data_IF_541205623850
#
_entry.id   IF_541205623850
#
_cell.length_a   1.000
_cell.length_b   1.000
_cell.length_c   1.000
_cell.angle_alpha   90.00
_cell.angle_beta   90.00
_cell.angle_gamma   90.00
#
_symmetry.space_group_name_H-M   'P 1'
#
loop_
_entity.id
_entity.type
_entity.pdbx_description
1 polymer ?
#
# COMPACT_ATOMS: atom_id res chain seq x y z
N UNK A 1 -16.94 12.70 51.92
CA UNK A 1 -15.16 13.21 51.52
C UNK A 1 -15.08 11.92 50.61
N UNK A 2 -15.49 11.48 49.23
CA UNK A 2 -14.71 10.84 48.28
C UNK A 2 -13.17 11.19 47.94
N UNK A 3 -12.34 9.93 47.82
CA UNK A 3 -10.96 9.79 47.87
C UNK A 3 -10.62 10.84 46.49
N UNK A 4 -9.59 12.13 46.60
CA UNK A 4 -9.38 12.55 45.30
C UNK A 4 -8.23 11.80 44.82
N UNK A 5 -7.19 11.15 45.56
CA UNK A 5 -6.15 10.45 45.15
C UNK A 5 -6.69 9.12 44.11
N UNK A 6 -7.97 8.94 44.13
CA UNK A 6 -7.78 7.62 43.12
C UNK A 6 -8.34 7.90 41.77
N UNK A 7 -8.79 9.39 41.27
CA UNK A 7 -8.71 9.65 40.09
C UNK A 7 -7.28 10.58 39.16
N UNK A 8 -6.75 10.77 40.41
CA UNK A 8 -5.17 11.37 39.57
C UNK A 8 -4.39 10.37 38.84
N UNK A 9 -4.26 8.92 39.76
CA UNK A 9 -3.73 7.60 39.61
C UNK A 9 -4.38 7.17 38.01
N UNK A 10 -5.50 7.53 37.78
CA UNK A 10 -6.21 6.82 36.66
C UNK A 10 -5.79 8.07 35.09
N UNK A 11 -5.12 9.28 35.35
CA UNK A 11 -4.59 9.99 34.22
C UNK A 11 -3.30 8.73 34.66
N UNK A 12 -2.90 7.77 34.09
CA UNK A 12 -3.03 7.07 33.05
C UNK A 12 -1.64 7.14 32.12
N UNK A 13 -0.76 6.14 32.82
CA UNK A 13 0.26 5.65 32.29
C UNK A 13 0.52 5.53 30.96
N UNK A 14 1.60 6.30 30.39
CA UNK A 14 1.76 6.18 28.73
C UNK A 14 1.89 4.51 28.66
N UNK A 15 0.74 4.01 27.69
CA UNK A 15 0.88 2.89 27.46
C UNK A 15 1.96 2.37 26.23
N UNK A 16 3.28 2.46 27.08
CA UNK A 16 4.52 2.03 25.66
C UNK A 16 3.97 0.71 24.91
N UNK A 17 3.35 -0.24 25.31
CA UNK A 17 3.37 -1.81 24.41
C UNK A 17 2.33 -1.31 23.34
N UNK A 18 1.35 -0.28 23.35
CA UNK A 18 0.20 0.29 22.31
C UNK A 18 1.05 1.17 21.12
N UNK A 19 2.22 1.99 21.91
CA UNK A 19 2.26 3.45 21.44
C UNK A 19 3.72 3.59 21.01
N UNK A 20 4.69 2.58 21.62
CA UNK A 20 6.16 2.91 21.63
C UNK A 20 6.99 2.47 20.36
N UNK A 21 6.22 1.46 19.20
CA UNK A 21 6.45 1.18 17.96
C UNK A 21 5.88 2.73 17.07
N UNK A 22 4.91 2.65 16.89
CA UNK A 22 4.85 4.23 16.46
C UNK A 22 5.34 5.29 16.75
N UNK A 23 5.35 5.65 18.01
CA UNK A 23 6.24 6.96 18.23
C UNK A 23 7.43 6.93 17.33
N UNK A 24 8.57 5.49 17.60
CA UNK A 24 9.70 5.26 17.40
C UNK A 24 9.88 5.04 15.60
N UNK A 25 8.85 4.89 15.33
CA UNK A 25 8.64 4.89 13.57
C UNK A 25 8.34 6.64 13.22
N UNK A 26 7.65 7.48 13.93
CA UNK A 26 7.36 8.62 13.57
C UNK A 26 8.61 9.28 14.07
N UNK A 27 9.33 9.68 15.31
CA UNK A 27 10.45 10.33 15.43
C UNK A 27 11.68 9.69 14.09
N UNK A 28 11.87 8.43 13.51
CA UNK A 28 12.66 7.93 12.32
C UNK A 28 12.02 9.12 11.56
N UNK A 29 11.33 9.07 10.92
CA UNK A 29 10.56 9.57 9.99
C UNK A 29 10.48 11.39 9.95
N UNK A 30 10.38 11.51 11.27
CA UNK A 30 10.99 13.38 11.39
C UNK A 30 12.18 13.33 11.16
N UNK A 31 12.75 12.68 11.36
CA UNK A 31 14.46 12.63 11.38
C UNK A 31 14.98 12.82 9.67
N UNK A 32 14.39 12.03 9.27
CA UNK A 32 15.18 11.86 7.57
C UNK A 32 14.36 12.68 6.87
N UNK A 33 13.17 12.47 6.94
CA UNK A 33 11.69 13.48 6.40
C UNK A 33 11.41 15.04 6.53
N UNK A 34 12.08 15.53 7.47
CA UNK A 34 11.64 16.70 8.29
C UNK A 34 11.30 17.98 7.05
N UNK A 35 12.31 18.17 6.06
CA UNK A 35 12.23 19.27 4.77
C UNK A 35 10.93 18.56 4.39
N UNK A 36 10.44 17.68 3.98
CA UNK A 36 8.43 17.73 3.55
C UNK A 36 8.00 17.98 4.36
N UNK A 37 8.11 18.59 6.12
CA UNK A 37 7.35 18.41 7.13
C UNK A 37 7.49 20.23 7.34
N UNK A 38 8.27 20.65 6.74
CA UNK A 38 8.58 22.28 6.29
C UNK A 38 8.01 22.94 4.98
N UNK A 39 7.35 21.85 4.27
CA UNK A 39 7.28 22.68 3.21
C UNK A 39 7.93 22.34 1.66
N UNK A 40 9.11 21.50 1.71
CA UNK A 40 9.55 21.34 0.98
C UNK A 40 9.08 20.69 -0.19
N UNK A 41 9.16 21.23 -1.47
CA UNK A 41 8.23 20.06 -2.56
C UNK A 41 9.61 19.04 -2.98
N UNK A 42 9.49 18.15 -3.66
CA UNK A 42 10.33 17.30 -3.71
C UNK A 42 10.18 17.46 -5.36
N UNK A 43 11.10 18.62 -6.02
CA UNK A 43 11.21 18.99 -7.54
C UNK A 43 11.94 17.41 -8.14
N UNK A 44 11.67 16.41 -8.60
CA UNK A 44 12.02 15.52 -9.60
C UNK A 44 10.67 14.82 -10.48
N UNK A 45 11.32 14.38 -11.62
CA UNK A 45 10.40 13.33 -12.16
C UNK A 45 8.90 13.93 -12.01
N UNK A 46 8.13 12.72 -11.46
CA UNK A 46 6.27 12.63 -11.89
C UNK A 46 5.69 13.94 -10.86
N UNK A 47 6.76 14.42 -9.93
CA UNK A 47 6.05 15.13 -9.09
C UNK A 47 5.19 16.17 -9.36
N UNK A 48 5.92 17.06 -10.51
CA UNK A 48 5.41 18.29 -10.90
C UNK A 48 3.70 17.87 -11.69
N UNK A 49 3.87 16.65 -12.39
CA UNK A 49 2.59 16.15 -13.09
C UNK A 49 1.62 15.81 -11.34
N UNK A 50 1.77 15.03 -10.49
CA UNK A 50 1.32 14.72 -9.74
C UNK A 50 0.65 15.77 -9.15
N UNK A 51 1.71 17.25 -8.86
CA UNK A 51 0.70 18.52 -8.12
C UNK A 51 -0.16 19.15 -8.94
N UNK A 52 -0.02 18.96 -10.53
CA UNK A 52 -0.99 19.58 -10.98
C UNK A 52 -1.96 18.97 -11.49
N UNK A 53 -2.23 17.58 -11.11
CA UNK A 53 -3.42 16.90 -11.34
C UNK A 53 -4.12 16.63 -9.69
N UNK A 54 -3.41 17.07 -8.71
CA UNK A 54 -3.80 16.96 -7.06
C UNK A 54 -4.44 19.09 -7.62
N UNK A 55 -3.89 19.87 -8.08
CA UNK A 55 -4.28 21.13 -7.87
C UNK A 55 -5.83 21.17 -9.44
N UNK A 56 -5.94 20.85 -10.21
CA UNK A 56 -6.77 20.00 -11.22
C UNK A 56 -8.49 19.19 -10.37
N UNK A 57 -7.99 18.27 -9.59
CA UNK A 57 -8.34 17.75 -8.73
C UNK A 57 -9.25 18.32 -7.79
N UNK A 58 -8.32 19.21 -7.27
CA UNK A 58 -8.77 20.04 -6.04
C UNK A 58 -9.79 21.28 -6.16
N UNK A 59 -9.75 22.03 -7.29
CA UNK A 59 -9.71 23.35 -7.51
C UNK A 59 -10.78 23.57 -9.25
N UNK A 60 -11.00 22.37 -9.94
CA UNK A 60 -11.54 22.01 -10.65
C UNK A 60 -12.53 21.09 -10.56
N UNK A 61 -12.24 19.87 -10.24
CA UNK A 61 -13.20 18.79 -10.36
C UNK A 61 -14.36 18.89 -9.32
N UNK A 62 -13.63 18.82 -8.19
CA UNK A 62 -14.40 18.64 -6.64
C UNK A 62 -14.84 19.59 -6.39
N UNK A 63 -14.75 21.45 -6.77
CA UNK A 63 -15.75 22.46 -6.80
C UNK A 63 -16.88 22.14 -7.98
N UNK A 64 -16.48 21.53 -8.89
CA UNK A 64 -17.79 20.96 -9.62
C UNK A 64 -18.22 19.91 -9.75
N UNK A 65 -17.92 19.27 -8.21
CA UNK A 65 -18.88 18.07 -7.82
C UNK A 65 -18.54 16.72 -8.81
N UNK A 66 -17.29 16.64 -9.08
CA UNK A 66 -16.99 15.25 -9.64
C UNK A 66 -15.49 15.29 -9.18
N UNK A 67 -15.54 13.95 -9.72
CA UNK A 67 -13.96 12.77 -9.36
C UNK A 67 -13.32 12.69 -10.74
N UNK A 68 -13.62 12.53 -11.27
CA UNK A 68 -12.82 12.35 -12.48
C UNK A 68 -14.20 13.53 -13.93
N UNK A 69 -13.41 13.80 -15.05
CA UNK A 69 -13.86 14.29 -15.90
C UNK A 69 -12.75 14.92 -17.49
N UNK A 70 -13.00 15.61 -18.22
CA UNK A 70 -12.22 15.43 -19.37
C UNK A 70 -11.95 17.19 -19.06
N UNK A 71 -9.94 17.39 -19.02
CA UNK A 71 -9.59 18.50 -18.89
C UNK A 71 -8.71 18.85 -20.47
N UNK A 72 -9.54 19.92 -20.93
CA UNK A 72 -8.10 20.87 -21.92
C UNK A 72 -6.68 21.55 -21.41
N UNK A 73 -6.31 21.18 -20.15
CA UNK A 73 -5.24 22.44 -19.54
C UNK A 73 -4.06 21.72 -19.83
N UNK A 74 -4.17 20.23 -20.27
CA UNK A 74 -2.76 19.65 -20.92
C UNK A 74 -3.03 19.02 -22.16
N UNK A 75 -2.34 19.47 -22.81
CA UNK A 75 -1.72 18.93 -24.48
C UNK A 75 -3.44 19.19 -25.25
N UNK A 76 -4.01 18.40 -25.87
CA UNK A 76 -5.22 18.21 -26.67
C UNK A 76 -6.13 17.96 -25.55
N UNK A 77 -5.95 17.65 -24.83
CA UNK A 77 -6.99 17.55 -23.90
C UNK A 77 -7.09 15.67 -23.28
N UNK A 78 -7.22 15.48 -21.93
CA UNK A 78 -7.03 14.39 -21.29
C UNK A 78 -8.22 13.49 -20.59
N UNK A 79 -8.19 12.80 -20.43
CA UNK A 79 -9.92 11.85 -18.76
C UNK A 79 -9.33 11.87 -17.50
N UNK A 80 -9.02 13.02 -17.02
CA UNK A 80 -9.08 13.43 -15.65
C UNK A 80 -9.11 12.36 -15.27
N UNK A 81 -8.41 12.14 -13.79
CA UNK A 81 -8.82 11.27 -12.92
C UNK A 81 -9.54 9.60 -13.31
N UNK A 82 -9.20 9.53 -14.70
CA UNK A 82 -9.89 8.35 -15.25
C UNK A 82 -8.62 7.78 -15.84
N UNK A 83 -7.39 7.57 -16.78
CA UNK A 83 -6.67 6.69 -16.78
C UNK A 83 -5.57 6.34 -16.02
N UNK A 84 -5.37 6.33 -14.41
CA UNK A 84 -4.78 6.46 -13.23
C UNK A 84 -5.71 6.87 -11.78
N UNK A 85 -5.43 5.85 -10.58
CA UNK A 85 -6.00 6.20 -10.05
C UNK A 85 -5.99 7.51 -8.88
N UNK A 86 -7.49 7.75 -8.81
CA UNK A 86 -7.75 9.27 -8.40
C UNK A 86 -7.21 9.66 -6.86
N UNK A 87 -6.73 8.36 -5.90
CA UNK A 87 -7.24 8.34 -4.63
C UNK A 87 -5.24 9.10 -3.92
N UNK A 88 -4.46 9.01 -5.26
CA UNK A 88 -3.27 10.33 -4.89
C UNK A 88 -4.12 11.78 -4.74
N UNK A 89 -4.41 12.03 -5.67
CA UNK A 89 -4.53 13.32 -5.91
C UNK A 89 -5.87 13.76 -5.25
N UNK A 90 -7.07 13.03 -4.92
CA UNK A 90 -7.76 13.09 -3.39
C UNK A 90 -7.07 13.22 -2.02
N UNK A 91 -5.91 12.44 -1.99
CA UNK A 91 -5.09 12.41 -0.76
C UNK A 91 -4.62 13.75 -0.64
N UNK A 92 -3.94 14.32 -1.58
CA UNK A 92 -3.16 16.01 -1.27
C UNK A 92 -4.20 17.18 -1.56
N UNK A 93 -5.66 16.55 -1.75
CA UNK A 93 -6.80 17.55 -1.75
C UNK A 93 -7.34 17.32 -0.51
N UNK A 94 -7.15 16.02 0.40
CA UNK A 94 -7.78 16.28 1.64
C UNK A 94 -6.54 16.96 2.62
N UNK A 95 -5.20 16.71 2.33
CA UNK A 95 -4.55 17.86 2.92
C UNK A 95 -4.67 19.19 2.83
N UNK A 96 -4.81 19.84 1.49
CA UNK A 96 -5.61 21.48 1.39
C UNK A 96 -6.96 21.46 2.51
N UNK A 97 -8.07 20.48 1.93
CA UNK A 97 -9.11 20.79 2.84
C UNK A 97 -8.85 21.07 4.39
N UNK A 98 -8.22 19.93 4.58
CA UNK A 98 -7.63 20.05 6.22
C UNK A 98 -6.76 21.13 6.84
N UNK A 99 -6.44 21.93 6.00
CA UNK A 99 -5.36 23.27 5.56
C UNK A 99 -6.30 24.31 5.74
N UNK A 100 -7.63 24.22 5.40
CA UNK A 100 -8.43 24.98 4.95
C UNK A 100 -8.03 25.82 3.39
N UNK A 101 -7.03 25.55 2.66
CA UNK A 101 -6.69 25.87 1.68
C UNK A 101 -5.34 27.35 2.11
N UNK A 102 -5.25 26.99 3.43
CA UNK A 102 -4.28 28.38 4.05
C UNK A 102 -2.98 28.02 3.13
N UNK A 103 -2.49 27.17 2.91
CA UNK A 103 -0.80 26.67 2.36
C UNK A 103 -1.04 26.49 0.53
N UNK A 104 0.11 27.24 0.27
CA UNK A 104 0.39 26.89 -1.36
C UNK A 104 0.57 25.38 -1.26
N UNK A 105 0.57 25.21 -2.92
CA UNK A 105 0.16 23.86 -3.58
C UNK A 105 1.65 23.56 -3.12
N UNK A 106 2.83 23.72 -3.27
CA UNK A 106 4.07 23.25 -2.81
C UNK A 106 3.99 22.65 -1.37
N UNK A 107 3.86 23.95 -0.20
CA UNK A 107 3.67 23.28 0.79
C UNK A 107 2.70 21.94 1.39
N UNK A 108 1.61 22.13 0.86
CA UNK A 108 -0.06 21.17 0.71
C UNK A 108 1.02 19.80 0.23
N UNK A 109 1.56 19.79 -1.49
CA UNK A 109 2.36 18.59 -1.74
C UNK A 109 3.17 18.00 -0.70
N UNK A 110 4.01 18.80 -0.31
CA UNK A 110 5.34 18.56 0.65
C UNK A 110 4.70 17.89 2.09
N UNK A 111 3.60 18.26 2.81
CA UNK A 111 2.88 18.27 3.69
C UNK A 111 2.13 16.61 3.26
N UNK A 112 1.48 16.10 1.96
CA UNK A 112 1.39 15.49 1.82
C UNK A 112 1.89 13.77 1.55
N UNK A 113 3.27 14.39 1.13
CA UNK A 113 4.60 13.70 0.88
C UNK A 113 5.15 12.87 2.72
N UNK A 114 5.14 13.95 3.18
CA UNK A 114 5.64 13.92 4.37
C UNK A 114 4.55 12.89 5.29
N UNK A 115 2.98 12.95 5.09
CA UNK A 115 2.07 12.20 5.18
C UNK A 115 2.27 10.40 4.56
N UNK A 116 2.65 10.55 3.33
CA UNK A 116 2.98 9.28 2.95
C UNK A 116 4.04 8.38 3.68
N UNK A 117 5.22 9.23 3.68
CA UNK A 117 6.54 8.76 4.24
C UNK A 117 6.43 8.12 5.41
N UNK A 118 5.01 9.06 6.41
CA UNK A 118 5.14 8.26 7.53
C UNK A 118 3.69 6.95 7.35
N UNK A 119 2.94 7.12 6.75
CA UNK A 119 2.07 6.04 6.05
C UNK A 119 2.80 4.37 5.67
N UNK A 120 3.41 4.44 4.94
CA UNK A 120 4.17 3.49 4.20
C UNK A 120 4.67 2.29 5.60
N UNK A 121 6.07 3.00 6.70
CA UNK A 121 6.09 2.21 7.70
C UNK A 121 4.80 1.78 8.67
N UNK A 122 4.15 3.05 8.71
CA UNK A 122 3.30 2.64 10.03
C UNK A 122 2.14 1.38 9.38
N UNK A 123 1.92 1.23 7.91
CA UNK A 123 1.27 0.03 7.13
C UNK A 123 2.04 -1.31 7.36
N UNK A 124 2.88 -1.21 7.09
CA UNK A 124 4.21 -2.32 7.19
C UNK A 124 3.78 -2.63 8.87
N UNK A 125 4.39 -1.95 9.40
CA UNK A 125 3.87 -2.01 11.11
C UNK A 125 2.46 -2.36 11.99
N UNK A 126 1.76 -1.43 10.84
CA UNK A 126 0.33 -2.31 11.37
C UNK A 126 0.02 -4.20 10.88
N UNK A 127 -0.05 -4.49 9.83
CA UNK A 127 0.20 -5.72 9.25
C UNK A 127 1.15 -6.59 10.23
N UNK A 128 2.54 -6.00 10.20
CA UNK A 128 3.59 -6.59 10.65
C UNK A 128 2.81 -7.51 12.54
N UNK A 129 2.38 -6.37 13.15
CA UNK A 129 1.97 -6.32 14.24
C UNK A 129 0.89 -7.26 14.56
N UNK A 130 0.10 -6.94 13.64
CA UNK A 130 -1.31 -8.09 13.38
C UNK A 130 -1.24 -9.36 13.19
N UNK A 131 -0.21 -9.56 12.58
CA UNK A 131 0.70 -11.01 11.99
C UNK A 131 1.60 -11.80 13.06
N UNK A 132 2.67 -10.99 12.99
CA UNK A 132 3.98 -11.20 13.71
C UNK A 132 4.15 -10.72 15.31
N UNK A 133 3.47 -9.89 15.59
CA UNK A 133 3.19 -9.24 17.05
C UNK A 133 4.76 -7.81 16.82
N UNK A 134 4.83 -7.23 17.63
CA UNK A 134 5.73 -5.70 17.93
C UNK A 134 7.03 -5.55 17.31
N UNK A 135 7.28 -6.17 17.60
CA UNK A 135 9.07 -6.52 17.65
C UNK A 135 10.02 -6.57 16.35
N UNK A 136 9.35 -7.96 15.56
CA UNK A 136 9.62 -7.90 13.55
C UNK A 136 8.57 -6.72 13.01
N UNK A 137 7.51 -6.19 13.47
CA UNK A 137 6.84 -5.48 12.77
C UNK A 137 7.54 -4.11 12.85
N UNK A 138 8.41 -3.43 13.55
CA UNK A 138 9.18 -2.36 14.31
C UNK A 138 10.28 -2.40 13.48
N UNK A 139 11.21 -3.45 13.31
CA UNK A 139 12.52 -3.70 12.58
C UNK A 139 11.79 -3.79 11.14
N UNK A 140 10.82 -4.28 10.51
CA UNK A 140 10.61 -4.09 8.90
C UNK A 140 10.07 -2.83 8.98
N UNK A 141 9.32 -1.99 9.48
CA UNK A 141 9.03 -0.53 9.40
C UNK A 141 10.23 0.50 9.34
N UNK A 142 11.15 0.06 10.19
CA UNK A 142 12.28 1.08 10.51
C UNK A 142 13.29 0.86 9.14
N UNK A 143 13.58 -0.55 8.82
CA UNK A 143 14.36 -1.45 7.79
C UNK A 143 13.90 -0.33 6.57
N UNK A 144 12.36 -0.05 6.23
CA UNK A 144 11.75 0.33 5.08
C UNK A 144 11.85 2.06 5.12
N UNK A 145 11.47 2.56 6.13
CA UNK A 145 12.16 4.01 6.31
C UNK A 145 13.51 4.18 5.52
N UNK A 146 14.47 3.24 6.47
CA UNK A 146 15.75 4.06 5.55
C UNK A 146 16.44 3.35 4.76
N UNK A 147 15.92 2.40 4.06
CA UNK A 147 16.59 1.74 3.03
C UNK A 147 16.13 2.78 1.89
N UNK A 148 17.22 3.54 0.98
CA UNK A 148 17.04 4.06 -0.11
C UNK A 148 15.82 3.43 -1.36
N UNK A 149 16.40 1.87 -1.78
CA UNK A 149 15.68 1.07 -2.46
C UNK A 149 16.54 1.48 -3.97
N UNK A 150 15.72 1.02 -4.59
CA UNK A 150 15.84 1.11 -6.32
C UNK A 150 14.99 1.06 -7.36
N UNK A 151 15.06 0.90 -8.58
CA UNK A 151 14.05 1.34 -9.50
C UNK A 151 13.28 -0.07 -9.27
N UNK A 152 12.08 -0.22 -9.02
CA UNK A 152 11.11 -0.42 -8.70
C UNK A 152 10.67 -1.24 -7.07
N UNK A 153 11.92 -1.11 -6.31
CA UNK A 153 11.68 -1.83 -5.07
C UNK A 153 11.33 -1.52 -4.03
N UNK A 154 10.28 -0.01 -4.08
CA UNK A 154 10.14 1.06 -2.92
C UNK A 154 11.39 1.69 -2.38
N UNK A 155 10.99 1.84 -1.79
CA UNK A 155 12.20 3.06 -1.13
C UNK A 155 12.25 4.58 -0.93
N UNK A 156 12.98 5.35 -0.64
CA UNK A 156 12.92 6.48 -0.85
C UNK A 156 13.32 7.33 -2.17
N UNK A 157 14.23 6.27 -3.04
CA UNK A 157 14.55 6.98 -4.62
C UNK A 157 13.15 6.47 -5.13
N UNK A 158 12.59 5.33 -5.00
CA UNK A 158 11.41 5.08 -5.80
C UNK A 158 10.29 6.23 -6.05
N UNK A 159 10.01 6.72 -4.20
CA UNK A 159 9.15 7.52 -3.93
C UNK A 159 8.88 8.88 -3.75
N UNK A 160 10.50 9.33 -3.34
CA UNK A 160 10.71 10.88 -3.71
C UNK A 160 11.85 11.31 -4.68
N UNK A 161 12.76 10.44 -5.06
CA UNK A 161 13.49 10.84 -6.10
C UNK A 161 13.02 10.86 -7.10
N UNK A 162 11.89 9.86 -7.68
CA UNK A 162 11.55 9.22 -9.07
C UNK A 162 10.00 9.87 -8.73
N UNK A 163 9.32 10.25 -7.58
CA UNK A 163 7.72 10.67 -7.71
C UNK A 163 6.58 9.47 -7.51
N UNK A 164 7.17 8.23 -7.80
CA UNK A 164 6.59 6.92 -7.92
C UNK A 164 5.36 6.70 -6.51
N UNK A 165 4.78 7.59 -6.19
CA UNK A 165 4.55 7.34 -4.73
C UNK A 165 3.07 7.16 -4.57
N UNK A 166 2.58 7.51 -5.97
CA UNK A 166 0.67 6.77 -5.64
C UNK A 166 1.07 4.98 -5.38
N UNK A 167 1.98 4.63 -6.09
CA UNK A 167 2.22 3.04 -5.94
C UNK A 167 2.00 2.90 -4.87
N UNK A 168 3.10 3.63 -3.94
CA UNK A 168 3.61 3.80 -2.27
C UNK A 168 2.37 3.93 -1.64
N UNK A 169 1.71 5.16 -1.99
CA UNK A 169 0.40 4.58 -1.31
C UNK A 169 -0.72 3.98 -1.18
N UNK A 170 -1.24 3.42 -2.84
CA UNK A 170 -1.64 2.12 -3.13
C UNK A 170 -1.36 1.11 -1.97
N UNK A 171 -0.60 0.60 -1.98
CA UNK A 171 0.43 -0.65 -1.26
C UNK A 171 0.17 -0.38 0.08
N UNK A 172 0.33 0.94 0.90
CA UNK A 172 0.28 0.50 2.32
C UNK A 172 -1.08 0.57 2.83
N UNK A 173 -2.25 1.43 2.01
CA UNK A 173 -3.71 1.20 1.57
C UNK A 173 -3.95 0.06 1.62
N UNK A 174 -3.26 -0.76 0.82
CA UNK A 174 -3.53 -2.57 0.59
C UNK A 174 -2.75 -3.33 1.96
N UNK A 175 -2.01 -3.20 2.41
CA UNK A 175 -1.43 -3.59 3.78
C UNK A 175 -2.49 -2.77 5.25
N UNK A 176 -3.20 -2.03 5.12
CA UNK A 176 -4.15 -1.56 5.94
C UNK A 176 -5.47 -2.27 6.15
N UNK A 177 -5.67 -2.28 4.64
CA UNK A 177 -6.88 -3.34 3.90
C UNK A 177 -6.68 -4.78 4.72
N UNK A 178 -6.00 -5.60 4.26
CA UNK A 178 -5.43 -6.72 4.80
C UNK A 178 -6.10 -7.03 6.23
N UNK A 179 -5.03 -5.88 7.19
CA UNK A 179 -5.62 -6.30 8.72
C UNK A 179 -6.59 -5.70 8.74
N UNK A 180 -7.99 -4.41 8.57
CA UNK A 180 -9.68 -4.71 8.55
C UNK A 180 -9.88 -5.87 7.94
N UNK A 181 -9.66 -6.24 6.34
CA UNK A 181 -10.41 -7.71 6.02
C UNK A 181 -10.08 -8.32 7.17
N UNK A 182 -9.21 -8.68 7.81
CA UNK A 182 -8.52 -9.90 8.42
C UNK A 182 -9.46 -9.39 9.67
N UNK A 183 -9.34 -8.46 10.51
CA UNK A 183 -10.35 -8.00 11.80
C UNK A 183 -12.04 -8.97 10.80
N UNK A 184 -12.96 -8.00 10.14
CA UNK A 184 -14.19 -8.57 9.53
C UNK A 184 -14.24 -10.29 9.50
N UNK A 185 -13.30 -10.83 8.47
CA UNK A 185 -13.25 -12.27 8.97
C UNK A 185 -13.25 -12.82 9.95
N UNK A 186 -12.70 -12.58 10.92
CA UNK A 186 -12.30 -13.24 12.42
C UNK A 186 -14.10 -12.94 12.90
N UNK A 187 -14.31 -11.56 13.11
CA UNK A 187 -15.50 -10.86 14.29
C UNK A 187 -16.57 -10.88 13.34
N UNK A 188 -17.30 -10.50 12.19
CA UNK A 188 -18.35 -10.15 11.42
C UNK A 188 -18.89 -8.72 11.75
N UNK A 189 -20.02 -8.39 11.24
CA UNK A 189 -20.36 -7.62 11.64
C UNK A 189 -20.67 -6.50 10.39
N UNK A 190 -21.71 -5.32 10.19
CA UNK A 190 -21.83 -4.62 9.68
C UNK A 190 -20.93 -3.43 9.28
N UNK A 191 -20.56 -2.65 10.78
CA UNK A 191 -19.38 -1.79 10.45
C UNK A 191 -18.03 -2.77 9.95
N UNK A 192 -17.46 -3.60 10.33
CA UNK A 192 -16.35 -3.99 9.93
C UNK A 192 -16.66 -4.44 8.40
N UNK A 193 -18.10 -4.99 7.90
CA UNK A 193 -17.52 -4.71 6.53
C UNK A 193 -17.82 -3.91 5.45
N UNK A 194 -18.21 -2.70 5.80
CA UNK A 194 -18.02 -1.48 5.66
C UNK A 194 -16.85 -0.83 5.71
N UNK A 195 -16.01 -0.90 7.17
CA UNK A 195 -14.95 -1.10 7.14
C UNK A 195 -13.88 -1.14 6.29
N UNK A 196 -14.29 -2.99 5.88
CA UNK A 196 -13.31 -3.70 4.95
C UNK A 196 -13.59 -3.06 3.89
N UNK A 197 -15.06 -2.88 2.92
CA UNK A 197 -15.00 -2.39 1.57
C UNK A 197 -14.52 -1.26 1.54
N UNK A 198 -14.35 -0.22 2.36
CA UNK A 198 -13.95 1.36 2.06
C UNK A 198 -12.35 0.96 2.37
N UNK A 199 -11.86 0.50 2.99
CA UNK A 199 -10.32 -0.29 3.05
C UNK A 199 -9.70 -0.50 1.50
N UNK A 200 -10.92 -1.37 1.15
CA UNK A 200 -10.23 -2.21 -0.34
C UNK A 200 -10.37 -1.08 -1.39
N UNK A 201 -11.66 -0.35 -1.21
CA UNK A 201 -12.04 1.13 -2.51
C UNK A 201 -10.31 1.86 -2.12
N UNK A 202 -10.55 2.36 -1.01
CA UNK A 202 -8.74 3.13 -0.78
C UNK A 202 -8.03 2.41 -1.41
N UNK A 203 -7.50 0.98 -1.51
CA UNK A 203 -6.50 0.58 -1.82
C UNK A 203 -6.14 0.82 -3.50
N UNK A 204 -7.51 0.48 -3.95
CA UNK A 204 -7.77 -0.02 -5.35
C UNK A 204 -7.68 1.62 -6.09
N UNK A 205 -8.32 2.98 -5.32
CA UNK A 205 -8.42 3.98 -5.95
C UNK A 205 -7.10 4.53 -6.02
N UNK A 206 -5.96 4.11 -4.63
CA UNK A 206 -4.93 5.05 -4.52
C UNK A 206 -3.93 4.11 -5.75
N UNK A 207 -3.76 3.08 -5.89
CA UNK A 207 -3.36 2.51 -7.13
C UNK A 207 -3.78 1.33 -7.42
N UNK A 208 -3.89 0.88 -9.32
CA UNK A 208 -4.41 -0.55 -9.91
C UNK A 208 -3.33 -1.78 -9.53
N UNK A 209 -2.63 -1.76 -8.98
CA UNK A 209 -1.51 -2.42 -7.96
C UNK A 209 -2.08 -2.86 -7.30
N UNK A 210 -3.01 -2.63 -6.23
CA UNK A 210 -4.02 -3.02 -5.40
C UNK A 210 -4.41 -3.93 -5.64
N UNK A 211 -5.03 -4.33 -6.49
CA UNK A 211 -6.28 -5.38 -7.01
C UNK A 211 -4.86 -6.33 -6.89
N UNK A 212 -4.30 -6.71 -8.25
CA UNK A 212 -3.06 -7.91 -8.24
C UNK A 212 -2.80 -8.34 -6.62
N UNK A 213 -1.82 -7.26 -5.92
CA UNK A 213 -2.08 -7.85 -4.38
C UNK A 213 -3.15 -7.99 -3.71
N UNK A 214 -4.01 -7.68 -3.63
CA UNK A 214 -5.43 -8.11 -2.96
C UNK A 214 -5.97 -9.61 -3.29
N UNK A 215 -5.52 -9.68 -4.59
CA UNK A 215 -5.81 -10.86 -5.80
C UNK A 215 -5.10 -12.63 -5.07
N UNK A 216 -4.06 -11.80 -4.74
CA UNK A 216 -2.89 -12.77 -3.92
C UNK A 216 -3.00 -13.11 -2.51
N UNK A 217 -3.29 -12.14 -1.73
CA UNK A 217 -3.13 -11.91 -0.05
C UNK A 217 -4.30 -12.44 0.01
N UNK A 218 -5.44 -12.44 -0.03
CA UNK A 218 -7.04 -12.62 -0.18
C UNK A 218 -7.19 -14.30 0.04
N UNK A 219 -7.13 -14.94 -0.89
CA UNK A 219 -6.89 -16.40 -0.83
C UNK A 219 -5.87 -17.13 -0.13
N UNK A 220 -4.71 -16.12 0.40
CA UNK A 220 -3.85 -17.01 1.15
C UNK A 220 -4.32 -16.62 2.67
N UNK A 221 -5.07 -15.54 3.23
CA UNK A 221 -5.48 -15.15 4.23
C UNK A 221 -6.67 -16.12 4.59
N UNK A 222 -7.80 -16.35 3.60
CA UNK A 222 -8.77 -17.06 3.71
C UNK A 222 -7.98 -18.51 4.28
N UNK A 223 -7.24 -18.91 3.38
CA UNK A 223 -6.48 -20.65 3.82
C UNK A 223 -5.82 -20.62 4.61
N UNK A 224 -5.18 -19.37 5.38
CA UNK A 224 -4.86 -19.39 6.53
C UNK A 224 -6.14 -19.53 7.64
N UNK A 225 -6.86 -18.61 7.37
CA UNK A 225 -7.96 -19.02 8.44
C UNK A 225 -8.40 -20.18 8.39
N UNK A 226 -8.74 -20.66 7.29
CA UNK A 226 -9.25 -22.39 7.51
C UNK A 226 -8.39 -23.38 8.08
N UNK A 227 -7.54 -22.98 7.88
CA UNK A 227 -6.16 -23.69 8.99
C UNK A 227 -6.79 -23.26 10.16
N UNK A 228 -6.84 -22.61 10.70
CA UNK A 228 -7.12 -22.13 12.21
C UNK A 228 -8.31 -22.45 12.72
N UNK A 229 -9.16 -22.17 11.89
CA UNK A 229 -10.51 -22.84 12.20
C UNK A 229 -11.15 -23.68 12.10
N UNK A 230 -10.80 -24.38 11.14
CA UNK A 230 -11.51 -25.24 11.12
C UNK A 230 -12.12 -25.47 9.83
N UNK A 231 -12.81 -26.90 9.12
CA UNK A 231 -13.49 -26.67 7.50
C UNK A 231 -14.97 -26.11 8.19
N UNK A 232 -15.78 -26.28 9.67
CA UNK A 232 -16.62 -25.74 9.47
C UNK A 232 -17.27 -24.44 9.63
N UNK A 233 -15.90 -23.58 9.56
CA UNK A 233 -16.20 -21.76 9.02
C UNK A 233 -15.83 -21.44 7.67
N UNK A 234 -15.69 -22.72 6.90
CA UNK A 234 -14.82 -22.09 5.08
C UNK A 234 -16.07 -21.68 5.17
N UNK A 235 -17.14 -22.06 4.52
CA UNK A 235 -18.30 -21.09 3.44
C UNK A 235 -18.76 -19.65 4.59
N UNK A 236 -18.45 -19.54 6.03
CA UNK A 236 -18.70 -18.27 6.12
C UNK A 236 -17.45 -17.07 6.07
N UNK A 237 -16.88 -17.50 6.55
CA UNK A 237 -15.30 -16.89 5.31
C UNK A 237 -15.12 -16.44 4.04
N UNK A 238 -15.71 -17.76 3.22
CA UNK A 238 -15.93 -17.18 2.10
C UNK A 238 -17.57 -16.32 1.71
N UNK A 239 -17.92 -15.93 2.49
CA UNK A 239 -19.53 -15.31 2.11
C UNK A 239 -18.98 -13.68 2.89
N UNK A 240 -17.98 -14.21 3.97
CA UNK A 240 -17.65 -12.60 4.30
C UNK A 240 -16.45 -12.08 3.69
N UNK A 241 -15.78 -12.53 3.06
CA UNK A 241 -14.36 -12.52 1.79
C UNK A 241 -15.57 -11.85 1.05
N UNK A 242 -15.97 -12.56 0.05
CA UNK A 242 -17.09 -11.97 -1.22
C UNK A 242 -17.83 -11.05 -0.96
N UNK A 243 -18.49 -10.77 0.06
CA UNK A 243 -19.42 -9.68 0.68
C UNK A 243 -18.21 -8.37 0.37
N UNK A 244 -16.93 -8.53 1.08
CA UNK A 244 -16.15 -7.46 1.24
C UNK A 244 -15.67 -7.05 0.00
N UNK A 245 -15.59 -7.65 -0.33
CA UNK A 245 -14.61 -7.82 -2.15
C UNK A 245 -15.69 -6.85 -3.65
N UNK A 246 -16.82 -7.77 -3.14
CA UNK A 246 -18.13 -6.86 -3.77
C UNK A 246 -18.36 -5.64 -3.47
N UNK A 247 -18.25 -5.54 -1.95
CA UNK A 247 -18.86 -3.84 -1.36
C UNK A 247 -17.27 -2.91 -2.46
N UNK A 248 -16.24 -3.63 -1.79
CA UNK A 248 -14.84 -2.56 -2.03
C UNK A 248 -15.18 -2.50 -3.98
N UNK A 249 -14.99 -3.16 -4.29
CA UNK A 249 -15.08 -2.80 -6.21
C UNK A 249 -16.54 -2.07 -6.29
N UNK A 250 -17.54 -2.82 -5.77
CA UNK A 250 -18.68 -1.42 -6.24
C UNK A 250 -18.49 -0.13 -5.81
N UNK A 251 -18.14 0.21 -4.95
CA UNK A 251 -17.84 1.27 -4.18
C UNK A 251 -16.00 1.73 -5.27
N UNK A 252 -15.67 1.25 -5.54
CA UNK A 252 -14.46 1.61 -6.33
C UNK A 252 -14.95 1.89 -7.86
N UNK A 253 -16.43 1.53 -8.25
CA UNK A 253 -16.45 0.91 -9.68
C UNK A 253 -16.50 2.30 -10.53
N UNK A 254 -16.88 3.42 -9.84
CA UNK A 254 -17.42 4.93 -10.42
C UNK A 254 -15.69 5.40 -11.13
N UNK A 255 -14.60 4.34 -10.58
CA UNK A 255 -13.58 4.99 -11.12
C UNK A 255 -12.82 3.73 -11.91
N UNK A 256 -13.01 2.32 -10.84
CA UNK A 256 -12.62 1.38 -12.14
C UNK A 256 -13.36 1.29 -13.69
N UNK A 257 -14.72 1.62 -13.78
CA UNK A 257 -15.19 1.23 -14.96
C UNK A 257 -14.52 2.19 -15.91
N UNK A 258 -14.26 3.61 -15.53
CA UNK A 258 -13.59 4.55 -16.80
C UNK A 258 -12.24 4.02 -17.08
N UNK A 259 -11.58 3.35 -16.05
CA UNK A 259 -10.01 3.27 -16.26
C UNK A 259 -10.11 1.66 -16.70
N UNK A 260 -10.59 1.07 -16.93
CA UNK A 260 -11.18 -0.42 -17.87
C UNK A 260 -11.39 0.47 -19.13
N UNK A 261 -12.48 1.15 -19.12
CA UNK A 261 -13.32 1.27 -20.48
C UNK A 261 -12.18 2.49 -21.45
N UNK A 262 -11.26 2.82 -20.54
CA UNK A 262 -10.37 4.25 -21.32
C UNK A 262 -9.04 3.84 -21.60
N UNK A 263 -8.81 2.70 -21.18
CA UNK A 263 -7.17 2.08 -21.07
C UNK A 263 -6.42 2.45 -22.63
N UNK A 264 -7.86 2.33 -23.80
CA UNK A 264 -6.66 2.80 -25.12
C UNK A 264 -6.05 4.11 -25.04
N UNK A 265 -6.43 5.12 -24.29
CA UNK A 265 -5.86 6.22 -24.01
C UNK A 265 -4.38 6.60 -22.93
N UNK A 266 -4.11 5.31 -22.17
CA UNK A 266 -3.20 4.96 -21.72
C UNK A 266 -1.96 4.78 -22.10
N UNK A 267 -0.64 4.89 -22.52
CA UNK A 267 0.59 4.33 -22.19
C UNK A 267 0.62 3.21 -21.73
N UNK A 268 1.23 1.81 -22.52
CA UNK A 268 1.72 0.54 -21.72
C UNK A 268 2.84 0.47 -21.38
N UNK A 269 3.42 0.68 -20.05
CA UNK A 269 4.23 0.90 -19.46
C UNK A 269 4.66 -0.17 -18.55
N UNK A 270 3.77 -1.38 -19.04
CA UNK A 270 4.59 -2.72 -17.91
C UNK A 270 5.91 -3.04 -17.98
N UNK A 271 6.65 -3.21 -16.89
CA UNK A 271 8.00 -4.27 -17.20
C UNK A 271 8.13 -5.14 -16.47
N UNK A 272 8.50 -6.46 -17.43
CA UNK A 272 8.56 -7.22 -16.65
C UNK A 272 9.84 -7.37 -15.92
N UNK A 273 9.73 -8.34 -15.25
CA UNK A 273 10.93 -8.12 -13.80
C UNK A 273 12.30 -9.26 -14.38
N UNK A 274 13.15 -10.06 -13.74
CA UNK A 274 13.85 -11.12 -13.85
C UNK A 274 13.35 -12.10 -14.18
N UNK A 275 14.37 -13.13 -14.96
CA UNK A 275 13.77 -14.56 -15.27
C UNK A 275 13.89 -15.29 -14.27
N UNK A 276 13.07 -16.35 -13.84
CA UNK A 276 12.92 -17.08 -12.51
C UNK A 276 13.97 -18.09 -12.52
N UNK A 277 14.75 -18.43 -12.63
CA UNK A 277 16.28 -18.52 -12.23
C UNK A 277 16.98 -17.33 -12.00
N UNK A 278 17.28 -16.65 -12.28
CA UNK A 278 17.89 -14.43 -11.77
C UNK A 278 17.16 -14.43 -10.46
N UNK A 279 16.14 -14.42 -9.98
CA UNK A 279 15.58 -14.79 -8.96
C UNK A 279 16.18 -15.21 -7.99
N UNK A 280 16.04 -16.92 -8.13
CA UNK A 280 16.43 -17.82 -7.24
C UNK A 280 17.88 -17.43 -6.80
N UNK A 281 18.77 -17.01 -8.02
CA UNK A 281 20.17 -17.08 -7.97
C UNK A 281 20.50 -15.69 -6.95
N UNK A 282 19.56 -14.66 -7.17
CA UNK A 282 19.75 -13.09 -6.73
C UNK A 282 19.32 -13.25 -5.09
N UNK A 283 17.95 -14.20 -4.82
CA UNK A 283 18.11 -14.72 -3.23
C UNK A 283 18.77 -15.91 -2.78
N UNK A 284 19.81 -16.30 -3.49
CA UNK A 284 20.42 -16.99 -2.43
C UNK A 284 21.98 -16.12 -2.03
N UNK A 285 22.19 -15.10 -3.62
CA UNK A 285 23.46 -13.90 -3.18
C UNK A 285 22.70 -12.91 -2.45
N UNK A 286 21.58 -12.97 -1.52
CA UNK A 286 21.37 -11.69 -1.05
C UNK A 286 21.20 -10.71 -1.61
N UNK A 287 21.18 -10.65 -3.05
CA UNK A 287 21.10 -9.56 -3.70
C UNK A 287 19.86 -9.08 -4.72
N UNK A 288 18.42 -9.49 -4.46
CA UNK A 288 17.93 -9.49 -4.88
C UNK A 288 16.69 -8.19 -5.24
N UNK A 289 17.36 -7.27 -4.82
CA UNK A 289 16.92 -5.53 -4.70
C UNK A 289 18.22 -5.01 -4.69
N UNK A 290 19.26 -5.43 -5.18
CA UNK A 290 20.47 -4.83 -5.22
C UNK A 290 21.32 -4.59 -3.77
N UNK A 291 22.36 -3.89 -3.63
CA UNK A 291 23.17 -4.28 -2.38
C UNK A 291 22.53 -3.50 -1.05
N UNK A 292 21.92 -2.15 -1.48
CA UNK A 292 21.01 -1.58 -0.53
C UNK A 292 20.31 -2.39 0.19
N UNK A 293 19.26 -3.65 -0.36
CA UNK A 293 18.98 -4.13 0.52
C UNK A 293 19.67 -6.07 1.05
N UNK A 294 20.49 -6.43 1.03
CA UNK A 294 21.04 -7.25 1.13
C UNK A 294 20.69 -7.16 3.08
N UNK A 295 20.70 -6.32 3.84
CA UNK A 295 20.28 -6.61 5.04
C UNK A 295 18.89 -7.16 5.45
N UNK A 296 18.31 -6.37 4.41
CA UNK A 296 16.45 -6.69 4.44
C UNK A 296 16.56 -8.08 3.98
N UNK A 297 17.23 -8.54 3.04
CA UNK A 297 16.82 -9.94 2.01
C UNK A 297 17.73 -11.07 3.01
N UNK A 298 18.51 -10.77 3.98
CA UNK A 298 19.01 -11.54 5.07
C UNK A 298 18.12 -11.98 6.36
N UNK A 299 18.10 -10.73 6.49
CA UNK A 299 16.95 -11.18 7.59
C UNK A 299 15.89 -11.61 7.69
N UNK A 300 15.12 -11.46 6.39
CA UNK A 300 13.79 -12.22 5.53
C UNK A 300 13.77 -13.46 5.21
N UNK A 301 15.27 -13.86 4.98
CA UNK A 301 15.96 -15.27 5.14
C UNK A 301 15.59 -15.58 6.13
N UNK A 302 16.57 -15.36 7.26
CA UNK A 302 16.42 -16.11 8.75
C UNK A 302 15.30 -16.01 9.35
N UNK A 303 13.91 -14.87 8.94
CA UNK A 303 12.85 -14.89 9.41
C UNK A 303 12.20 -15.99 9.15
N UNK A 304 11.96 -16.39 7.57
CA UNK A 304 11.41 -17.72 6.62
C UNK A 304 11.97 -18.85 7.95
N UNK A 305 13.17 -18.98 8.05
CA UNK A 305 14.05 -20.43 8.62
C UNK A 305 13.20 -20.09 9.78
N UNK A 306 12.97 -19.20 10.23
CA UNK A 306 12.99 -19.38 12.43
C UNK A 306 11.43 -19.76 11.80
N UNK A 307 10.33 -19.14 11.21
CA UNK A 307 9.00 -19.01 11.28
C UNK A 307 8.32 -20.99 10.83
N UNK A 308 9.52 -21.01 9.68
CA UNK A 308 9.24 -22.77 9.67
C UNK A 308 9.39 -23.59 10.96
N UNK A 309 10.99 -23.16 11.64
CA UNK A 309 11.03 -24.13 12.45
C UNK A 309 10.19 -23.76 13.87
N UNK A 310 9.59 -22.92 14.16
CA UNK A 310 8.50 -22.88 15.03
C UNK A 310 7.00 -22.59 14.31
N UNK A 311 7.15 -23.23 13.17
CA UNK A 311 5.55 -23.33 12.58
C UNK A 311 4.67 -22.55 12.97
N UNK A 312 5.41 -20.99 12.42
CA UNK A 312 4.08 -20.00 13.36
C UNK A 312 4.12 -19.76 11.56
N UNK A 313 2.38 -19.79 11.56
CA UNK A 313 1.56 -20.06 10.31
C UNK A 313 1.74 -18.73 9.76
N UNK A 314 1.89 -17.86 10.64
CA UNK A 314 1.49 -16.18 10.42
C UNK A 314 3.01 -16.05 9.37
N UNK A 315 3.98 -16.25 10.06
CA UNK A 315 4.83 -15.75 9.13
C UNK A 315 5.08 -16.72 7.78
N UNK A 316 4.88 -18.12 7.90
CA UNK A 316 4.35 -18.76 6.60
C UNK A 316 3.76 -18.02 5.18
N UNK A 317 2.47 -17.52 6.32
CA UNK A 317 1.90 -16.57 4.98
C UNK A 317 2.56 -15.35 4.52
N UNK A 318 2.95 -14.80 4.99
CA UNK A 318 4.14 -13.71 4.56
C UNK A 318 4.58 -14.23 3.93
N UNK A 319 5.50 -14.90 3.88
CA UNK A 319 6.71 -15.89 2.96
C UNK A 319 5.80 -16.29 2.08
N UNK A 320 4.90 -17.26 2.19
CA UNK A 320 4.04 -17.56 0.91
C UNK A 320 3.50 -16.42 0.30
N UNK A 321 3.01 -15.00 0.55
CA UNK A 321 2.54 -13.98 -0.52
C UNK A 321 3.82 -13.47 -1.29
N UNK A 322 5.79 -13.33 -0.06
CA UNK A 322 5.96 -12.91 -0.79
C UNK A 322 6.79 -13.54 -2.20
N UNK A 323 6.84 -14.84 -2.00
CA UNK A 323 7.47 -15.67 -3.20
C UNK A 323 5.67 -15.84 -4.01
N UNK A 324 4.98 -15.64 -3.92
CA UNK A 324 3.87 -15.86 -5.09
C UNK A 324 3.94 -14.32 -5.80
N UNK A 325 4.31 -13.32 -5.14
CA UNK A 325 4.58 -12.01 -5.76
C UNK A 325 5.77 -11.74 -6.91
N UNK A 326 7.23 -12.33 -6.43
CA UNK A 326 8.15 -12.76 -6.77
C UNK A 326 7.93 -13.72 -8.02
N UNK A 327 6.98 -14.53 -8.38
CA UNK A 327 6.32 -15.64 -8.88
C UNK A 327 5.64 -14.95 -10.15
N UNK A 328 4.93 -14.10 -9.68
CA UNK A 328 3.51 -13.40 -10.76
C UNK A 328 4.28 -12.38 -11.48
N UNK A 329 5.54 -11.95 -10.73
CA UNK A 329 6.11 -11.36 -11.15
C UNK A 329 7.95 -11.18 -12.39
N UNK A 330 7.40 -12.22 -12.45
CA UNK A 330 9.18 -12.89 -12.92
C UNK A 330 8.48 -12.79 -14.66
N UNK A 331 9.56 -12.52 -15.52
CA UNK A 331 9.49 -12.96 -16.74
C UNK A 331 8.82 -14.13 -17.17
N UNK A 332 9.98 -15.37 -16.64
CA UNK A 332 9.43 -16.52 -17.15
C UNK A 332 7.87 -16.86 -17.21
N UNK A 333 7.47 -16.87 -15.64
CA UNK A 333 6.11 -17.06 -15.57
C UNK A 333 5.09 -16.01 -16.02
N UNK A 334 5.28 -14.89 -16.44
CA UNK A 334 4.19 -14.38 -17.43
C UNK A 334 4.27 -15.09 -18.79
N UNK A 335 5.57 -15.38 -19.38
CA UNK A 335 5.73 -16.08 -20.83
C UNK A 335 5.11 -17.02 -21.10
N UNK A 336 5.47 -17.88 -19.93
CA UNK A 336 4.84 -19.31 -19.77
C UNK A 336 3.87 -19.80 -19.34
N UNK A 337 2.66 -18.99 -18.83
CA UNK A 337 1.51 -19.28 -18.95
C UNK A 337 0.71 -18.25 -20.08
N UNK A 338 1.49 -17.75 -20.82
CA UNK A 338 0.94 -16.98 -22.14
C UNK A 338 -0.12 -15.78 -21.88
N UNK A 339 0.72 -15.19 -20.54
CA UNK A 339 -0.31 -13.91 -19.79
C UNK A 339 -0.55 -13.06 -21.10
N UNK A 340 0.46 -12.27 -21.94
CA UNK A 340 0.45 -11.69 -22.64
C UNK A 340 -0.58 -11.86 -24.26
N UNK A 341 -0.61 -13.16 -24.28
CA UNK A 341 -1.42 -14.06 -25.08
C UNK A 341 -2.75 -14.08 -25.12
N UNK A 342 -2.76 -14.12 -23.69
CA UNK A 342 -4.82 -14.14 -23.13
C UNK A 342 -5.06 -12.72 -23.02
N UNK A 343 -4.22 -11.42 -22.74
CA UNK A 343 -4.47 -10.39 -23.02
C UNK A 343 -3.74 -9.72 -22.73
N UNK A 344 -3.36 -8.51 -23.60
CA UNK A 344 -2.51 -6.99 -24.08
C UNK A 344 -2.26 -6.32 -22.87
N UNK A 345 -3.43 -6.43 -21.96
CA UNK A 345 -3.39 -5.39 -20.01
C UNK A 345 -2.37 -6.24 -19.33
N UNK A 346 -2.04 -7.60 -19.62
CA UNK A 346 -0.86 -8.40 -18.78
C UNK A 346 0.53 -7.19 -19.09
N UNK A 347 0.95 -6.68 -20.36
CA UNK A 347 1.96 -5.99 -20.87
C UNK A 347 1.49 -4.18 -20.41
N UNK A 348 0.82 -3.91 -19.26
CA UNK A 348 1.05 -2.49 -18.91
C UNK A 348 0.99 -2.86 -17.31
N UNK A 349 0.92 -4.49 -16.43
CA UNK A 349 1.02 -4.56 -15.18
C UNK A 349 2.87 -4.40 -14.74
N UNK A 350 2.82 -3.58 -13.61
CA UNK A 350 3.73 -3.32 -13.06
C UNK A 350 4.18 -3.77 -11.34
N UNK A 351 4.79 -5.30 -11.26
CA UNK A 351 4.37 -5.89 -10.27
C UNK A 351 5.03 -5.20 -9.35
N UNK A 352 4.89 -5.38 -7.99
CA UNK A 352 5.30 -4.36 -7.20
C UNK A 352 6.56 -5.82 -6.37
N UNK A 353 7.85 -5.02 -6.05
CA UNK A 353 9.02 -5.52 -5.76
C UNK A 353 9.44 -5.01 -4.60
N UNK A 354 9.14 -6.30 -3.44
CA UNK A 354 9.48 -5.58 -1.68
C UNK A 354 9.34 -7.06 -1.26
#
# INVERSE_FOLDING_TARGET
>A
MEDKRSLLTRVGAFNWRKWGGPLVILVVVVLFYHPLLTGSFPLSHDHPAHMFNAWLTSDVLLKGGSITGWSDLWFAGYPANELYGPGGNLYVSFVRYVTLGMLDYGTTYGLAMFGLMLLIPMSIYALGRALLGPGPALIAALLMTVTRGGWYDLGWFWVVEMGVWPFALGTSLTFISIVVVRHYLRSGGPGWLLGAGVSITAAVMGHPMSLPLLAMAMPLLMGHLMLERGRKSFTLVMLRAAAAGALGVALAAAWLVPFITKSGYSQQLGETWMEMGQIITSVAQLDLFGPEWRLVTGLAGCGIVIAMARRNIWAIYIAALAILMAVVASSTTLYNLRLLDMSSSFASIQYPRF
#
